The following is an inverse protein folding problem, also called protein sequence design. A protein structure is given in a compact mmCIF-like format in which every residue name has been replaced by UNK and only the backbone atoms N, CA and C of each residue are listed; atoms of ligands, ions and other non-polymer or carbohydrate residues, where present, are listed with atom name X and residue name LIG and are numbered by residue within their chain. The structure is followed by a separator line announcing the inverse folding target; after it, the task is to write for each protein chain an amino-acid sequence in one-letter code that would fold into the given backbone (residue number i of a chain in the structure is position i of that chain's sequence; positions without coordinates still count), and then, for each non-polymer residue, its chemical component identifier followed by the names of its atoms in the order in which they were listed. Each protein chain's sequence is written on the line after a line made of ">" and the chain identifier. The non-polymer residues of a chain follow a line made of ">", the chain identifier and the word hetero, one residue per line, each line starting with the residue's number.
data_IF_927540575442
#
_entry.id   IF_927540575442
#
_cell.length_a   1.000
_cell.length_b   1.000
_cell.length_c   1.000
_cell.angle_alpha   90.00
_cell.angle_beta   90.00
_cell.angle_gamma   90.00
#
_symmetry.space_group_name_H-M   'P 1'
#
loop_
_entity.id
_entity.type
_entity.pdbx_description
1 polymer ?
#
# COMPACT_ATOMS: atom_id res chain seq x y z
N UNK A 1 -7.03 -19.01 -4.38
CA UNK A 1 -7.38 -18.30 -3.06
C UNK A 1 -7.12 -16.83 -3.16
N UNK A 2 -7.88 -15.60 -2.99
CA UNK A 2 -6.86 -14.38 -3.31
C UNK A 2 -5.90 -14.43 -1.73
N UNK A 3 -5.03 -13.58 -2.05
CA UNK A 3 -3.82 -13.31 -1.03
C UNK A 3 -4.11 -11.95 -1.06
N UNK A 4 -3.55 -11.26 0.17
CA UNK A 4 -3.32 -9.39 0.50
C UNK A 4 -1.78 -9.58 0.00
N UNK A 5 -1.46 -8.06 -0.41
CA UNK A 5 -0.32 -7.50 -1.07
C UNK A 5 -0.37 -6.02 -0.29
N UNK A 6 0.72 -5.73 0.18
CA UNK A 6 1.27 -4.62 0.60
C UNK A 6 2.10 -3.67 -0.27
N UNK A 7 1.71 -2.36 -0.58
CA UNK A 7 2.85 -1.84 -1.72
C UNK A 7 3.33 -0.68 -0.70
N UNK A 8 4.64 -0.92 -0.80
CA UNK A 8 5.36 -0.11 -0.43
C UNK A 8 5.74 0.92 -1.01
N UNK A 9 5.00 2.48 -1.04
CA UNK A 9 5.08 3.37 -1.89
C UNK A 9 5.89 4.85 -1.64
N UNK A 10 5.50 5.94 -2.23
CA UNK A 10 5.66 7.33 -1.59
C UNK A 10 4.62 8.07 -1.59
N UNK A 11 4.81 9.40 -1.11
CA UNK A 11 3.72 10.53 -1.08
C UNK A 11 3.38 11.12 -2.55
N UNK A 12 3.78 11.02 -3.71
CA UNK A 12 4.12 11.36 -4.93
C UNK A 12 2.89 10.25 -5.40
N UNK A 13 3.27 9.11 -5.40
CA UNK A 13 2.44 8.01 -5.83
C UNK A 13 1.39 7.72 -5.32
N UNK A 14 0.52 7.98 -3.86
CA UNK A 14 -0.24 8.02 -3.13
C UNK A 14 -1.11 9.38 -3.29
N UNK A 15 -0.17 10.47 -4.15
CA UNK A 15 -1.09 11.53 -4.98
C UNK A 15 -1.32 11.47 -5.64
N UNK A 16 -0.68 10.63 -6.85
CA UNK A 16 -1.42 10.31 -8.09
C UNK A 16 -2.39 9.14 -7.92
N UNK A 17 -2.33 8.01 -7.26
CA UNK A 17 -3.60 7.38 -6.66
C UNK A 17 -5.03 8.45 -6.70
N UNK A 18 -4.78 9.66 -5.36
CA UNK A 18 -5.87 10.32 -5.47
C UNK A 18 -6.23 10.95 -6.79
N UNK A 19 -5.19 11.53 -7.06
CA UNK A 19 -5.92 12.41 -8.56
C UNK A 19 -6.43 11.81 -9.56
N UNK A 20 -5.36 10.87 -10.19
CA UNK A 20 -5.88 10.20 -11.31
C UNK A 20 -6.47 8.87 -11.06
N UNK A 21 -6.20 8.39 -9.91
CA UNK A 21 -7.04 7.32 -9.53
C UNK A 21 -6.22 5.46 -9.62
N UNK A 22 -4.74 6.06 -9.89
CA UNK A 22 -3.84 4.83 -10.32
C UNK A 22 -2.66 4.74 -9.68
N UNK A 23 -2.00 3.90 -9.10
CA UNK A 23 -0.73 3.59 -8.75
C UNK A 23 0.20 3.28 -9.56
N UNK A 24 1.22 3.27 -10.50
CA UNK A 24 1.87 3.44 -11.31
C UNK A 24 3.03 2.36 -11.14
N UNK A 25 2.92 1.01 -12.05
CA UNK A 25 3.49 -0.35 -12.27
C UNK A 25 5.78 -0.05 -11.33
N UNK A 26 5.92 1.12 -10.86
CA UNK A 26 7.45 1.31 -10.78
C UNK A 26 7.05 2.43 -9.88
N UNK A 27 6.11 2.90 -9.31
CA UNK A 27 5.69 3.50 -8.26
C UNK A 27 5.75 2.64 -6.52
N UNK A 28 6.08 1.54 -6.67
CA UNK A 28 5.94 0.73 -5.22
C UNK A 28 6.83 -0.69 -5.48
N UNK A 29 6.96 -1.21 -4.15
CA UNK A 29 7.39 -2.27 -3.96
C UNK A 29 6.60 -3.59 -3.22
N UNK A 30 6.41 -4.64 -3.85
CA UNK A 30 5.51 -5.44 -3.21
C UNK A 30 6.11 -6.33 -2.08
N UNK A 31 5.22 -6.55 -1.14
CA UNK A 31 5.23 -7.54 -0.16
C UNK A 31 4.16 -8.21 0.03
N UNK A 32 4.09 -9.60 -0.27
CA UNK A 32 2.80 -10.37 -0.36
C UNK A 32 2.69 -11.19 0.79
N UNK A 33 1.45 -11.09 1.45
CA UNK A 33 1.20 -12.11 2.52
C UNK A 33 1.83 -13.99 2.48
N UNK A 34 2.06 -14.41 3.42
CA UNK A 34 2.41 -15.99 3.40
C UNK A 34 1.66 -16.38 3.59
N UNK A 35 0.35 -16.35 3.55
CA UNK A 35 -0.87 -16.75 3.69
C UNK A 35 -2.25 -15.89 3.92
N UNK A 36 -3.50 -15.89 4.57
CA UNK A 36 -4.50 -15.56 4.70
C UNK A 36 -4.29 -15.18 6.40
N UNK A 37 -3.69 -16.15 7.22
CA UNK A 37 -3.36 -15.90 8.78
C UNK A 37 -3.56 -14.26 9.18
N UNK A 38 -4.01 -13.92 9.97
CA UNK A 38 -3.70 -12.74 10.46
C UNK A 38 -2.08 -12.47 10.76
N UNK A 39 -1.51 -12.94 11.47
CA UNK A 39 0.01 -12.56 11.85
C UNK A 39 0.69 -12.60 9.83
N UNK A 40 0.64 -13.38 9.30
CA UNK A 40 1.10 -13.17 7.71
C UNK A 40 0.61 -11.99 7.08
N UNK A 41 -0.47 -11.63 7.44
CA UNK A 41 -0.92 -10.25 6.94
C UNK A 41 -0.08 -8.84 7.86
N UNK A 42 0.30 -8.96 8.75
CA UNK A 42 0.69 -8.42 9.83
C UNK A 42 1.89 -8.04 9.48
N UNK A 43 2.81 -9.59 9.34
CA UNK A 43 4.26 -9.24 9.13
C UNK A 43 4.39 -8.51 7.43
N UNK A 44 3.61 -9.01 6.77
CA UNK A 44 4.00 -8.63 5.68
C UNK A 44 3.75 -6.70 5.26
N UNK A 45 2.93 -6.61 6.23
CA UNK A 45 2.70 -4.95 6.24
C UNK A 45 3.28 -4.14 6.99
N UNK A 46 4.31 -5.11 7.81
CA UNK A 46 5.72 -4.19 8.46
C UNK A 46 6.67 -4.28 7.58
N UNK A 47 6.43 -5.18 6.96
CA UNK A 47 7.86 -5.39 5.83
C UNK A 47 7.83 -4.32 5.14
N UNK A 48 6.86 -4.30 4.38
CA UNK A 48 6.17 -3.28 3.22
C UNK A 48 6.62 -1.65 3.56
N UNK A 49 6.16 -1.47 5.33
CA UNK A 49 6.49 -0.23 6.23
C UNK A 49 8.01 0.03 6.16
N UNK A 50 8.94 -1.09 6.64
CA UNK A 50 10.47 -1.13 6.73
C UNK A 50 10.60 -0.64 5.79
N UNK A 51 10.30 -1.37 4.30
CA UNK A 51 10.89 -0.85 3.51
C UNK A 51 10.63 0.59 2.48
N UNK A 52 9.59 0.48 2.89
CA UNK A 52 8.84 2.14 2.76
C UNK A 52 9.56 3.16 2.54
N UNK A 53 9.68 3.32 4.66
CA UNK A 53 10.94 3.61 5.03
C UNK A 53 12.56 3.82 4.69
N UNK A 54 13.14 2.55 4.26
CA UNK A 54 14.25 3.05 3.98
C UNK A 54 14.15 3.42 2.74
N UNK A 55 13.64 3.20 1.21
CA UNK A 55 13.17 3.78 0.38
C UNK A 55 13.08 5.10 0.15
N UNK A 56 12.22 5.54 0.89
CA UNK A 56 11.66 6.74 0.49
C UNK A 56 11.91 7.86 1.62
N UNK A 57 12.03 7.09 2.68
CA UNK A 57 11.83 8.27 4.49
C UNK A 57 11.05 8.32 4.99
N UNK A 58 9.60 7.20 5.06
CA UNK A 58 8.53 7.54 5.17
C UNK A 58 7.49 5.90 5.22
N UNK A 59 7.23 5.56 6.40
CA UNK A 59 6.30 4.52 6.11
C UNK A 59 5.10 4.52 5.36
N UNK A 60 4.49 4.16 4.21
CA UNK A 60 3.58 4.46 3.53
C UNK A 60 3.17 3.09 2.77
N UNK A 61 1.87 2.49 3.02
CA UNK A 61 1.77 0.97 2.35
C UNK A 61 0.19 1.53 1.97
N UNK A 62 0.04 0.71 1.15
CA UNK A 62 -1.16 0.81 0.39
C UNK A 62 -1.32 -0.98 0.02
N UNK A 63 -2.65 -1.51 0.62
CA UNK A 63 -2.91 -3.13 1.25
C UNK A 63 -3.94 -3.08 -0.01
N UNK A 64 -3.84 -4.55 -0.96
CA UNK A 64 -4.88 -4.66 -2.18
C UNK A 64 -4.51 -5.88 -2.00
N UNK A 65 -6.15 -6.59 -2.67
CA UNK A 65 -6.42 -7.90 -3.19
C UNK A 65 -5.76 -8.66 -4.14
N UNK A 66 -4.57 -9.09 -3.99
CA UNK A 66 -3.14 -10.15 -4.69
C UNK A 66 -4.45 -11.24 -5.67
N UNK A 67 -4.55 -11.02 -6.58
CA UNK A 67 -4.76 -11.95 -7.62
C UNK A 67 -3.56 -12.86 -7.35
N UNK A 68 -3.26 -14.41 -7.62
CA UNK A 68 -2.12 -14.90 -8.16
C UNK A 68 -0.62 -14.52 -8.83
N UNK A 69 -0.88 -13.20 -9.04
CA UNK A 69 0.16 -12.49 -10.61
C UNK A 69 0.23 -11.40 -9.27
N UNK A 70 1.22 -10.63 -8.93
CA UNK A 70 1.42 -9.78 -8.11
C UNK A 70 3.04 -8.72 -7.88
N UNK A 71 3.13 -7.57 -8.72
CA UNK A 71 2.33 -7.17 -9.80
C UNK A 71 2.26 -7.42 -11.08
N UNK A 72 1.72 -7.30 -12.00
CA UNK A 72 2.00 -7.56 -13.45
C UNK A 72 2.11 -5.64 -14.40
N UNK A 73 1.50 -4.90 -13.04
CA UNK A 73 0.82 -3.17 -13.78
C UNK A 73 0.54 -2.26 -13.10
N UNK A 74 0.16 -1.36 -13.46
CA UNK A 74 -0.59 -0.50 -12.57
C UNK A 74 -2.06 -1.05 -11.74
N UNK A 75 -2.13 -0.34 -10.62
CA UNK A 75 -3.53 -0.82 -9.31
C UNK A 75 -4.21 0.63 -9.30
N UNK A 76 -5.38 -0.03 -9.86
CA UNK A 76 -6.94 1.06 -9.79
C UNK A 76 -6.77 1.34 -8.30
N UNK A 77 -7.76 2.63 -7.89
CA UNK A 77 -7.86 2.84 -6.72
C UNK A 77 -8.92 1.50 -5.88
N UNK A 78 -10.07 1.49 -7.03
CA UNK A 78 -11.26 0.51 -6.90
C UNK A 78 -10.31 -0.93 -6.10
N UNK A 79 -9.16 -1.53 -6.00
CA UNK A 79 -8.37 -2.47 -5.98
C UNK A 79 -7.58 -2.33 -4.46
N UNK A 80 -7.53 -0.94 -4.37
CA UNK A 80 -6.94 -0.37 -2.88
C UNK A 80 -7.98 -0.69 -1.48
N UNK A 81 -7.81 -1.44 -0.85
CA UNK A 81 -8.57 -1.60 0.33
C UNK A 81 -8.47 -0.86 1.49
N UNK A 82 -7.34 -0.81 1.53
CA UNK A 82 -6.53 0.23 2.81
C UNK A 82 -5.72 1.18 2.23
N UNK A 83 -5.10 1.91 2.96
CA UNK A 83 -4.23 2.48 3.73
C UNK A 83 -3.07 2.56 5.09
N UNK A 84 -1.98 2.20 5.37
CA UNK A 84 -1.44 2.15 6.08
C UNK A 84 -0.39 3.48 6.16
N UNK A 85 -0.01 4.26 7.67
CA UNK A 85 0.54 5.78 7.33
C UNK A 85 1.84 6.00 8.88
N UNK A 86 2.64 5.95 8.66
CA UNK A 86 3.79 6.42 9.74
C UNK A 86 4.60 5.22 10.25
N UNK A 87 5.05 5.42 11.40
CA UNK A 87 5.67 4.53 12.33
C UNK A 87 5.44 3.64 12.60
N UNK A 88 4.28 3.89 12.92
CA UNK A 88 3.12 2.81 13.82
C UNK A 88 1.84 2.03 12.58
N UNK A 89 2.07 2.44 11.51
CA UNK A 89 1.69 1.95 10.02
C UNK A 89 0.06 2.53 10.76
N UNK A 90 -0.17 3.16 11.00
CA UNK A 90 -1.68 3.95 11.28
C UNK A 90 -2.32 3.45 10.38
N UNK A 91 -3.69 2.81 10.39
CA UNK A 91 -5.05 2.52 9.44
C UNK A 91 -5.76 3.46 8.65
N UNK A 92 -5.88 3.76 7.71
CA UNK A 92 -6.99 4.68 7.09
C UNK A 92 -7.77 4.03 5.65
N UNK A 93 -8.75 4.22 5.71
CA UNK A 93 -9.49 4.03 4.91
C UNK A 93 -9.36 4.83 3.69
N UNK A 94 -9.62 4.17 2.39
CA UNK A 94 -8.97 4.91 1.00
C UNK A 94 -10.04 6.27 0.82
N UNK A 95 -11.03 5.92 1.43
CA UNK A 95 -11.93 7.35 1.41
C UNK A 95 -11.29 8.76 2.00
N UNK A 96 -10.23 8.74 2.95
CA UNK A 96 -9.59 9.70 3.94
C UNK A 96 -8.39 9.84 3.28
N UNK A 97 -8.08 9.47 1.70
CA UNK A 97 -6.88 9.90 1.04
C UNK A 97 -6.43 11.07 0.86
N UNK A 98 -7.80 11.68 0.52
CA UNK A 98 -7.32 13.08 0.20
C UNK A 98 -7.29 13.64 1.86
N UNK A 99 -7.65 13.74 2.76
CA UNK A 99 -7.52 14.08 3.70
C UNK A 99 -6.34 14.33 3.99
N UNK A 100 -5.80 12.42 4.07
CA UNK A 100 -4.36 12.45 4.44
C UNK A 100 -3.23 13.30 3.83
N UNK A 101 -3.83 13.55 2.20
CA UNK A 101 -2.64 14.45 1.95
C UNK A 101 -2.81 15.79 2.08
N UNK A 102 -3.70 16.18 2.93
CA UNK A 102 -3.95 17.70 3.13
C UNK A 102 -3.54 17.98 4.58
N UNK A 103 -3.37 17.09 5.62
CA UNK A 103 -2.60 17.11 6.57
C UNK A 103 -1.10 17.36 6.68
N UNK A 104 -1.09 18.17 6.16
CA UNK A 104 0.51 18.84 5.57
C UNK A 104 0.86 20.40 5.83
#
# INVERSE_FOLDING_TARGET
>A
MSRRAYLATDRPALRALSDVGQLAAGSYAVVEAASTDEQDEYDAMVEAGELAEQRWGEALVVAVEAAAVTPPGDVDRADVASLHVGEDLAWYATQELETLLAEE
#
